data_IF_326116778570
#
_entry.id   IF_326116778570
#
_cell.length_a   1.000
_cell.length_b   1.000
_cell.length_c   1.000
_cell.angle_alpha   90.00
_cell.angle_beta   90.00
_cell.angle_gamma   90.00
#
_symmetry.space_group_name_H-M   'P 1'
#
loop_
_entity.id
_entity.type
_entity.pdbx_description
1 polymer ?
#
# COMPACT_ATOMS: atom_id res chain seq x y z
N UNK A 1 7.50 8.55 6.81
CA UNK A 1 8.49 8.47 7.05
C UNK A 1 9.42 8.07 5.58
N UNK A 2 9.02 7.52 4.94
CA UNK A 2 9.52 6.98 3.39
C UNK A 2 9.08 8.04 2.37
N UNK A 3 8.96 9.21 2.71
CA UNK A 3 9.46 10.51 1.22
C UNK A 3 10.08 10.17 0.79
N UNK A 4 11.82 9.95 1.04
CA UNK A 4 12.46 9.13 0.01
C UNK A 4 12.40 8.37 -0.60
N UNK A 5 11.32 7.11 -0.25
CA UNK A 5 10.68 6.12 -1.31
C UNK A 5 10.06 6.22 -2.22
N UNK A 6 9.28 7.88 -1.72
CA UNK A 6 8.33 8.25 -2.42
C UNK A 6 8.45 9.21 -3.72
N UNK A 7 9.64 9.63 -3.32
CA UNK A 7 10.59 10.65 -4.20
C UNK A 7 10.71 10.01 -5.08
N UNK A 8 11.66 8.90 -4.80
CA UNK A 8 12.31 8.33 -5.41
C UNK A 8 11.65 7.38 -6.94
N UNK A 9 10.83 6.94 -6.67
CA UNK A 9 10.00 6.04 -7.85
C UNK A 9 9.17 7.17 -8.33
N UNK A 10 8.63 8.38 -7.43
CA UNK A 10 8.11 9.58 -8.78
C UNK A 10 9.13 10.37 -9.64
N UNK A 11 10.05 10.33 -9.08
CA UNK A 11 11.25 11.28 -10.07
C UNK A 11 12.27 9.88 -10.77
N UNK A 12 11.22 8.55 -10.86
CA UNK A 12 11.94 7.82 -11.96
C UNK A 12 13.26 7.27 -11.95
N UNK A 13 13.98 7.41 -10.54
CA UNK A 13 14.91 6.79 -10.04
C UNK A 13 15.08 5.46 -10.01
N UNK A 14 14.13 3.94 -9.38
CA UNK A 14 13.64 3.13 -10.03
C UNK A 14 12.38 2.66 -10.14
N UNK A 15 11.84 2.11 -10.47
CA UNK A 15 10.48 1.38 -10.81
C UNK A 15 9.68 0.94 -9.50
N UNK A 16 10.25 0.53 -8.32
CA UNK A 16 10.13 0.00 -7.21
C UNK A 16 10.94 0.49 -5.90
N UNK A 17 9.96 0.92 -4.71
CA UNK A 17 10.86 1.18 -3.67
C UNK A 17 10.21 0.39 -2.28
N UNK A 18 11.03 0.17 -1.17
CA UNK A 18 10.51 -0.53 -0.22
C UNK A 18 9.99 0.43 0.58
N UNK A 19 8.64 0.86 1.70
CA UNK A 19 8.70 1.75 2.84
C UNK A 19 8.23 0.74 4.30
N UNK A 20 8.06 1.89 5.05
CA UNK A 20 7.68 0.99 6.43
C UNK A 20 6.40 2.37 6.95
N UNK A 21 5.69 1.59 7.09
CA UNK A 21 3.92 2.23 7.58
C UNK A 21 3.45 2.41 8.80
N UNK A 22 3.51 2.64 10.22
CA UNK A 22 2.82 2.44 11.26
C UNK A 22 1.61 3.67 11.76
N UNK A 23 0.91 4.06 10.92
CA UNK A 23 0.29 4.99 10.67
C UNK A 23 0.47 6.10 9.29
N UNK A 24 0.85 5.55 8.42
CA UNK A 24 0.63 6.28 7.29
C UNK A 24 1.70 6.40 6.55
N UNK A 25 2.90 5.83 6.87
CA UNK A 25 4.15 6.28 6.69
C UNK A 25 4.47 5.15 5.31
N UNK A 26 4.33 4.76 4.39
CA UNK A 26 3.80 4.19 2.93
C UNK A 26 2.58 5.16 2.34
N UNK A 27 1.37 5.16 3.06
CA UNK A 27 0.27 5.58 2.27
C UNK A 27 0.62 7.37 2.06
N UNK A 28 0.93 7.62 2.88
CA UNK A 28 1.21 9.14 3.09
C UNK A 28 2.18 9.99 1.85
N UNK A 29 3.49 9.64 2.04
CA UNK A 29 4.30 9.67 0.79
C UNK A 29 3.68 9.11 -0.48
N UNK A 30 3.46 8.16 -0.46
CA UNK A 30 2.77 7.77 -1.82
C UNK A 30 1.84 8.77 -2.65
N UNK A 31 0.85 8.92 -1.58
CA UNK A 31 -0.14 10.16 -1.97
C UNK A 31 0.13 11.48 -2.59
N UNK A 32 1.48 12.20 -1.93
CA UNK A 32 1.98 12.91 -1.70
C UNK A 32 2.84 13.23 -3.16
N UNK A 33 3.25 12.42 -3.51
CA UNK A 33 4.05 12.04 -4.83
C UNK A 33 3.72 11.62 -6.13
N UNK A 34 2.41 11.26 -5.67
CA UNK A 34 1.71 10.31 -6.88
C UNK A 34 2.37 9.50 -7.52
N UNK A 35 2.30 8.38 -6.01
CA UNK A 35 2.85 7.01 -6.86
C UNK A 35 1.85 6.59 -5.95
N UNK A 36 2.05 4.92 -5.98
CA UNK A 36 1.04 4.15 -5.46
C UNK A 36 1.92 3.38 -4.36
N UNK A 37 1.31 3.02 -3.35
CA UNK A 37 1.83 2.12 -1.80
C UNK A 37 0.79 1.38 -1.29
N UNK A 38 1.24 0.23 -0.62
CA UNK A 38 0.72 -0.50 -0.02
C UNK A 38 0.98 -0.63 1.06
N UNK A 39 0.65 -0.65 2.16
CA UNK A 39 0.22 -1.13 3.65
C UNK A 39 -0.36 -2.55 3.67
N UNK A 40 0.56 -3.75 4.00
CA UNK A 40 -0.40 -4.93 3.54
C UNK A 40 -0.95 -5.34 4.72
N UNK A 41 -1.97 -6.54 5.00
CA UNK A 41 -2.61 -7.16 6.36
C UNK A 41 -1.65 -7.26 7.12
N UNK A 42 -1.57 -7.55 8.45
CA UNK A 42 -0.67 -7.75 9.28
C UNK A 42 0.16 -8.62 9.16
N UNK A 43 1.17 -8.78 9.52
CA UNK A 43 1.98 -10.33 9.32
C UNK A 43 2.05 -11.11 8.13
N UNK A 44 1.52 -10.36 6.86
CA UNK A 44 1.60 -10.67 5.42
C UNK A 44 2.94 -10.53 5.14
N UNK A 45 3.71 -9.58 5.13
CA UNK A 45 4.88 -9.27 5.11
C UNK A 45 5.99 -9.66 5.74
N UNK A 46 7.07 -10.19 6.12
CA UNK A 46 7.90 -10.18 7.16
C UNK A 46 8.36 -9.22 7.32
N UNK A 47 8.96 -8.87 8.72
CA UNK A 47 9.63 -7.72 8.89
C UNK A 47 10.84 -8.03 9.51
N UNK A 48 11.42 -9.24 9.88
CA UNK A 48 12.84 -9.85 9.47
C UNK A 48 13.86 -9.13 8.87
N UNK A 49 14.40 -8.51 9.83
CA UNK A 49 15.68 -7.02 9.49
C UNK A 49 15.37 -6.09 9.06
N UNK A 50 14.11 -5.71 9.45
CA UNK A 50 13.67 -4.21 9.54
C UNK A 50 14.31 -3.88 10.83
N UNK A 51 14.31 -2.97 10.72
CA UNK A 51 14.96 -1.84 12.24
C UNK A 51 13.53 -2.07 12.52
N UNK A 52 13.16 -2.01 14.06
CA UNK A 52 12.30 -2.05 14.92
C UNK A 52 11.27 -1.10 15.10
N UNK A 53 9.81 -1.31 14.35
CA UNK A 53 9.05 -0.18 13.99
C UNK A 53 8.42 -0.06 15.58
N UNK A 54 6.79 0.36 15.44
CA UNK A 54 5.68 -0.26 16.50
C UNK A 54 5.27 -1.55 16.42
N UNK A 55 5.42 -2.02 17.45
CA UNK A 55 5.28 -4.19 17.20
C UNK A 55 3.52 -3.93 17.00
N UNK A 56 2.85 -3.18 17.09
CA UNK A 56 1.48 -3.20 16.82
C UNK A 56 0.91 -3.28 15.79
N UNK A 57 1.64 -2.34 14.87
CA UNK A 57 1.11 -0.87 13.67
C UNK A 57 2.07 -0.73 12.32
N UNK A 58 3.35 -0.65 12.93
CA UNK A 58 4.53 -1.06 11.75
C UNK A 58 4.02 -2.16 11.14
N UNK A 59 5.12 -2.05 9.59
CA UNK A 59 4.50 -2.57 8.72
C UNK A 59 5.43 -2.24 7.51
N UNK A 60 6.87 -2.92 7.24
CA UNK A 60 7.04 -2.80 5.98
C UNK A 60 6.12 -2.99 4.25
N UNK A 61 5.91 -2.33 3.14
CA UNK A 61 5.34 -2.41 2.24
C UNK A 61 5.83 -1.86 0.80
N UNK A 62 5.19 -2.17 -0.29
CA UNK A 62 6.20 -1.81 -1.80
C UNK A 62 5.11 -0.43 -1.73
N UNK A 63 6.12 0.24 -2.49
CA UNK A 63 6.03 1.28 -3.58
C UNK A 63 6.63 1.68 -4.47
N UNK A 64 5.45 2.00 -5.52
CA UNK A 64 5.69 1.41 -7.07
C UNK A 64 4.91 2.54 -8.19
N UNK A 65 5.21 3.14 -9.23
CA UNK A 65 5.10 3.43 -10.00
C UNK A 65 3.40 3.82 -10.57
N UNK A 66 3.07 2.38 -10.71
CA UNK A 66 1.71 1.69 -11.11
C UNK A 66 1.28 0.78 -10.18
N UNK A 67 0.16 0.70 -10.05
CA UNK A 67 -1.11 -0.89 -9.43
C UNK A 67 0.02 -1.56 -9.41
N UNK A 68 0.40 -1.68 -10.71
CA UNK A 68 0.74 -3.28 -11.57
C UNK A 68 2.27 -3.77 -10.90
N UNK A 69 3.21 -2.27 -10.41
CA UNK A 69 4.17 -2.22 -9.98
C UNK A 69 4.73 -2.78 -8.49
N UNK A 70 3.36 -2.47 -7.56
CA UNK A 70 2.80 -2.63 -6.51
C UNK A 70 2.52 -3.80 -6.16
N UNK A 71 1.96 -4.69 -6.94
CA UNK A 71 1.28 -5.31 -6.49
C UNK A 71 2.20 -6.78 -6.97
N UNK A 72 2.97 -6.39 -8.29
CA UNK A 72 4.31 -7.21 -8.31
C UNK A 72 5.62 -7.11 -7.07
N UNK A 73 5.44 -6.13 -6.39
CA UNK A 73 6.34 -5.61 -5.40
C UNK A 73 5.90 -6.77 -4.31
N UNK A 74 4.17 -6.21 -3.79
CA UNK A 74 3.86 -7.34 -3.25
C UNK A 74 3.62 -9.07 -2.93
N UNK A 75 3.66 -9.59 -4.18
CA UNK A 75 4.22 -10.69 -4.46
C UNK A 75 5.46 -11.59 -4.54
N UNK A 76 6.68 -10.78 -4.03
CA UNK A 76 7.72 -10.84 -4.05
C UNK A 76 8.07 -10.46 -2.70
N UNK A 77 6.93 -9.64 -1.95
CA UNK A 77 7.56 -9.26 0.36
C UNK A 77 7.10 -10.19 0.35
N UNK A 78 5.59 -10.60 0.17
CA UNK A 78 4.90 -11.47 0.94
C UNK A 78 4.74 -12.89 1.11
N UNK A 79 4.92 -13.18 2.28
CA UNK A 79 4.77 -14.71 2.43
C UNK A 79 5.26 -15.12 4.09
N UNK A 80 4.93 -15.94 4.80
CA UNK A 80 5.54 -16.45 6.05
C UNK A 80 6.72 -17.02 5.97
N UNK A 81 7.65 -16.51 6.88
CA UNK A 81 8.84 -16.65 7.20
C UNK A 81 9.38 -16.98 8.61
N UNK A 82 9.74 -18.23 8.28
CA UNK A 82 10.00 -18.79 9.87
C UNK A 82 10.80 -18.01 11.04
N UNK A 83 11.62 -16.89 10.66
CA UNK A 83 12.25 -16.36 11.61
C UNK A 83 11.69 -15.11 12.21
N UNK A 84 10.61 -14.52 10.99
CA UNK A 84 9.52 -13.71 11.89
C UNK A 84 8.46 -14.45 12.88
N UNK A 85 8.25 -14.53 13.88
CA UNK A 85 7.19 -15.49 14.34
C UNK A 85 5.85 -14.27 14.32
N UNK A 86 6.06 -13.28 13.90
CA UNK A 86 4.26 -12.49 13.60
C UNK A 86 3.74 -12.98 12.20
N UNK A 87 4.62 -13.27 11.13
CA UNK A 87 4.45 -13.08 9.88
C UNK A 87 3.06 -14.83 9.88
N UNK A 88 2.03 -14.42 8.84
CA UNK A 88 1.42 -15.55 9.01
C UNK A 88 1.07 -16.16 7.83
N UNK A 89 0.72 -17.78 7.33
CA UNK A 89 0.43 -18.26 6.23
C UNK A 89 -0.99 -17.81 5.88
N UNK A 90 -1.01 -16.74 5.15
CA UNK A 90 -2.60 -16.40 4.40
C UNK A 90 -2.42 -16.67 2.78
N UNK A 91 -3.76 -16.67 2.22
CA UNK A 91 -3.89 -17.25 1.29
C UNK A 91 -2.90 -16.70 0.47
N UNK A 92 -2.44 -17.66 -1.27
CA UNK A 92 -1.38 -16.88 -2.33
C UNK A 92 -2.31 -15.66 -2.54
N UNK A 93 -1.41 -15.43 -3.54
CA UNK A 93 -1.43 -14.13 -4.18
C UNK A 93 -1.87 -14.41 -5.53
N UNK A 94 -3.06 -14.19 -6.17
CA UNK A 94 -3.14 -14.76 -7.52
C UNK A 94 -2.89 -13.22 -8.38
N UNK A 95 -2.15 -13.12 -9.01
CA UNK A 95 -1.38 -11.77 -9.60
C UNK A 95 -2.96 -11.78 -11.57
N UNK A 96 -2.94 -12.55 -11.54
CA UNK A 96 -4.00 -13.30 -13.06
C UNK A 96 -5.21 -11.88 -12.56
N UNK A 97 -5.91 -11.45 -11.63
CA UNK A 97 -7.10 -11.18 -10.81
C UNK A 97 -6.64 -9.24 -10.89
N UNK A 98 -5.34 -8.74 -11.30
CA UNK A 98 -4.94 -7.61 -11.55
C UNK A 98 -4.98 -6.80 -13.01
N UNK A 99 -5.73 -7.87 -13.78
CA UNK A 99 -5.91 -7.35 -15.07
C UNK A 99 -7.62 -7.27 -15.22
N UNK A 100 -8.29 -8.16 -14.09
CA UNK A 100 -9.90 -7.97 -13.55
C UNK A 100 -10.65 -6.02 -13.51
N UNK A 101 -10.69 -5.81 -14.56
CA UNK A 101 -11.31 -4.22 -15.15
C UNK A 101 -13.17 -3.80 -14.59
N UNK A 102 -13.67 -5.54 -14.15
CA UNK A 102 -15.18 -5.42 -14.16
C UNK A 102 -15.07 -5.36 -12.80
N UNK A 103 -15.44 -4.39 -11.67
CA UNK A 103 -15.95 -3.60 -10.04
C UNK A 103 -17.36 -4.25 -9.93
N UNK A 104 -17.97 -4.89 -11.50
CA UNK A 104 -19.42 -4.92 -11.37
C UNK A 104 -19.84 -5.99 -9.58
N UNK A 105 -20.71 -5.48 -9.03
CA UNK A 105 -21.17 -6.32 -7.41
C UNK A 105 -20.44 -6.21 -6.42
N UNK A 106 -19.31 -5.18 -6.96
CA UNK A 106 -18.16 -4.80 -5.96
C UNK A 106 -19.02 -3.77 -4.89
N UNK A 107 -18.87 -3.45 -3.73
CA UNK A 107 -19.92 -2.90 -2.73
C UNK A 107 -18.87 -1.70 -2.27
N UNK A 108 -18.82 -0.46 -2.55
CA UNK A 108 -17.82 0.36 -1.85
C UNK A 108 -18.63 0.72 -0.44
N UNK A 109 -18.11 1.26 1.05
CA UNK A 109 -18.46 1.60 1.78
C UNK A 109 -17.48 2.91 2.49
N UNK A 110 -18.34 3.73 2.32
CA UNK A 110 -17.56 5.29 2.65
C UNK A 110 -18.25 5.82 4.17
N UNK A 111 -17.06 6.15 5.10
CA UNK A 111 -17.36 6.36 6.83
C UNK A 111 -17.09 7.83 6.08
N UNK A 112 -18.38 8.91 5.92
CA UNK A 112 -18.76 10.11 5.15
C UNK A 112 -17.76 11.32 6.52
N UNK A 113 -17.72 11.13 8.08
CA UNK A 113 -17.10 12.13 8.93
C UNK A 113 -15.39 11.81 8.76
N UNK A 114 -14.56 10.77 8.14
CA UNK A 114 -13.75 10.83 8.11
C UNK A 114 -13.41 10.79 6.59
N UNK A 115 -14.01 10.97 5.46
CA UNK A 115 -13.95 11.58 3.77
C UNK A 115 -14.30 12.89 3.60
N UNK A 116 -14.58 13.67 4.55
CA UNK A 116 -14.99 14.83 4.55
C UNK A 116 -13.96 15.55 5.25
N UNK A 117 -13.27 14.83 6.51
CA UNK A 117 -12.06 15.79 7.10
C UNK A 117 -10.88 15.70 6.68
N UNK A 118 -10.92 16.33 5.36
CA UNK A 118 -9.65 16.54 4.67
C UNK A 118 -10.21 17.32 3.45
N UNK A 119 -9.21 18.56 2.50
CA UNK A 119 -9.36 19.53 1.80
C UNK A 119 -10.43 19.47 0.77
N UNK A 120 -11.06 20.72 0.34
CA UNK A 120 -11.87 20.19 -0.41
C UNK A 120 -11.63 19.72 -1.76
N UNK A 121 -10.46 20.10 -2.54
CA UNK A 121 -10.42 19.80 -3.90
C UNK A 121 -9.78 17.64 -3.35
N UNK A 122 -9.59 17.73 -2.21
CA UNK A 122 -8.82 16.06 -2.32
C UNK A 122 -10.31 15.56 -2.10
N UNK A 123 -11.20 15.98 -1.50
CA UNK A 123 -12.97 15.05 -1.45
C UNK A 123 -13.19 15.38 -2.56
N UNK A 124 -13.26 16.51 -3.68
CA UNK A 124 -13.79 16.64 -4.82
C UNK A 124 -12.89 15.37 -5.72
N UNK A 125 -11.80 15.03 -5.58
CA UNK A 125 -11.10 14.04 -6.43
C UNK A 125 -11.54 13.27 -6.10
N UNK A 126 -11.47 12.38 -4.84
CA UNK A 126 -11.98 11.43 -4.50
C UNK A 126 -13.61 10.94 -4.53
N UNK A 127 -14.19 11.82 -4.71
CA UNK A 127 -15.95 11.42 -5.09
C UNK A 127 -15.79 10.83 -6.30
N UNK A 128 -14.92 11.70 -7.39
CA UNK A 128 -14.91 11.53 -8.48
C UNK A 128 -14.85 10.12 -9.15
N UNK A 129 -13.52 9.63 -8.40
CA UNK A 129 -13.14 8.31 -8.26
C UNK A 129 -14.38 6.99 -8.00
N UNK A 130 -15.20 7.64 -7.34
CA UNK A 130 -16.24 6.91 -6.83
C UNK A 130 -17.75 6.97 -7.61
N UNK A 131 -17.60 7.45 -8.72
CA UNK A 131 -18.78 7.63 -9.67
C UNK A 131 -18.40 6.81 -11.23
N UNK A 132 -17.36 6.06 -10.99
CA UNK A 132 -16.85 4.84 -12.51
C UNK A 132 -17.94 3.75 -12.12
#
# INVERSE_FOLDING_TARGET
>A
SSSGSGAAVSAGLGPLAVGADGGGSIRTPAGLCGVVGLKATYGRISEHGAFPLCWSVGHVGPIGATVRDVALGYALMAGPDPADPWSQDQPPLELEDLTRADLSGVRVGVYRPWFEDAEASAVAAAEAGLRL
#
